data_IF_614411986347
#
_entry.id   IF_614411986347
#
_cell.length_a   1.000
_cell.length_b   1.000
_cell.length_c   1.000
_cell.angle_alpha   90.00
_cell.angle_beta   90.00
_cell.angle_gamma   90.00
#
_symmetry.space_group_name_H-M   'P 1'
#
loop_
_entity.id
_entity.type
_entity.pdbx_description
1 polymer ?
#
# COMPACT_ATOMS: atom_id res chain seq x y z
N UNK A 1 -23.60 -2.76 28.69
CA UNK A 1 -23.24 -1.85 28.92
C UNK A 1 -23.35 -0.72 28.07
N UNK A 2 -23.78 -0.43 27.33
CA UNK A 2 -24.22 0.71 26.25
C UNK A 2 -25.37 1.58 26.97
N UNK A 3 -26.56 0.35 27.45
CA UNK A 3 -27.63 0.98 28.18
C UNK A 3 -27.58 1.87 29.72
N UNK A 4 -26.20 1.22 30.37
CA UNK A 4 -25.57 1.34 31.62
C UNK A 4 -24.75 2.93 31.47
N UNK A 5 -24.45 2.83 30.18
CA UNK A 5 -23.97 4.37 29.84
C UNK A 5 -24.81 5.41 29.33
N UNK A 6 -25.83 5.06 28.48
CA UNK A 6 -26.93 6.18 28.33
C UNK A 6 -27.57 6.83 29.92
N UNK A 7 -27.85 5.72 30.94
CA UNK A 7 -28.26 5.91 32.18
C UNK A 7 -27.66 6.91 33.02
N UNK A 8 -25.98 6.83 32.78
CA UNK A 8 -25.38 7.47 33.34
C UNK A 8 -24.89 8.83 33.02
N UNK A 9 -25.08 9.25 31.43
CA UNK A 9 -25.18 10.60 30.82
C UNK A 9 -26.37 11.36 30.93
N UNK A 10 -27.80 10.62 31.31
CA UNK A 10 -29.18 10.90 31.57
C UNK A 10 -29.41 11.41 33.12
N UNK A 11 -28.24 10.70 34.01
CA UNK A 11 -27.94 10.98 35.37
C UNK A 11 -27.42 12.37 35.80
N UNK A 12 -26.39 12.25 35.35
CA UNK A 12 -25.19 13.29 35.52
C UNK A 12 -25.59 14.27 34.45
N UNK A 13 -26.46 14.35 33.79
CA UNK A 13 -27.33 15.66 32.97
C UNK A 13 -28.58 16.09 33.95
N UNK A 14 -28.84 15.00 34.42
CA UNK A 14 -29.81 15.94 35.62
C UNK A 14 -29.48 15.87 36.92
N UNK A 15 -28.80 15.58 37.02
CA UNK A 15 -27.96 16.27 38.78
C UNK A 15 -26.29 16.80 38.65
N UNK A 16 -27.06 18.00 38.62
CA UNK A 16 -25.05 18.85 37.79
C UNK A 16 -24.40 18.58 39.08
N UNK A 17 -23.65 17.24 38.48
CA UNK A 17 -22.76 17.19 39.68
C UNK A 17 -21.25 17.35 39.28
N UNK A 18 -20.55 17.84 40.00
CA UNK A 18 -19.13 18.33 40.02
C UNK A 18 -18.11 17.58 39.02
N UNK A 19 -17.44 17.98 37.85
CA UNK A 19 -16.29 17.12 36.82
C UNK A 19 -15.49 16.68 37.10
N UNK A 20 -15.59 15.89 38.48
CA UNK A 20 -14.25 14.94 38.30
C UNK A 20 -15.25 13.39 37.51
N UNK A 21 -16.21 13.04 37.87
CA UNK A 21 -16.97 11.94 37.14
C UNK A 21 -17.61 12.11 35.94
N UNK A 22 -17.23 13.02 35.26
CA UNK A 22 -17.57 13.37 33.43
C UNK A 22 -16.14 13.02 33.31
N UNK A 23 -15.34 13.52 33.77
CA UNK A 23 -13.68 13.16 33.83
C UNK A 23 -13.37 11.70 33.49
N UNK A 24 -13.53 10.89 34.47
CA UNK A 24 -12.98 9.71 34.28
C UNK A 24 -14.11 8.76 33.39
N UNK A 25 -15.55 9.43 32.85
CA UNK A 25 -16.11 8.80 32.33
C UNK A 25 -15.25 9.27 30.27
N UNK A 26 -15.07 10.22 29.80
CA UNK A 26 -14.36 10.57 29.25
C UNK A 26 -13.17 9.93 29.22
N UNK A 27 -12.35 9.95 30.19
CA UNK A 27 -11.03 9.27 29.92
C UNK A 27 -10.99 7.35 29.63
N UNK A 28 -11.92 7.11 30.33
CA UNK A 28 -12.20 5.54 29.84
C UNK A 28 -13.08 5.31 28.13
N UNK A 29 -13.76 6.77 28.17
CA UNK A 29 -14.15 6.43 26.75
C UNK A 29 -12.83 6.45 25.54
N UNK A 30 -11.56 7.36 25.98
CA UNK A 30 -10.80 7.46 25.12
C UNK A 30 -9.70 6.62 24.84
N UNK A 31 -9.60 6.04 26.45
CA UNK A 31 -9.17 4.30 26.51
C UNK A 31 -9.49 3.51 25.31
N UNK A 32 -10.86 3.28 25.44
CA UNK A 32 -11.59 2.67 24.71
C UNK A 32 -11.33 2.74 23.15
N UNK A 33 -11.48 4.06 22.72
CA UNK A 33 -10.99 4.43 21.83
C UNK A 33 -9.92 4.14 21.36
N UNK A 34 -8.45 4.20 22.20
CA UNK A 34 -7.03 3.71 21.72
C UNK A 34 -7.18 2.48 21.63
N UNK A 35 -7.76 1.59 22.19
CA UNK A 35 -7.70 0.15 21.89
C UNK A 35 -8.44 -0.61 21.01
N UNK A 36 -9.73 0.40 20.37
CA UNK A 36 -9.90 -0.06 19.58
C UNK A 36 -9.17 0.81 17.58
N UNK A 37 -8.60 1.74 18.54
CA UNK A 37 -7.78 2.28 16.95
C UNK A 37 -6.68 1.57 16.61
N UNK A 38 -6.12 0.89 16.84
CA UNK A 38 -5.11 -0.22 16.42
C UNK A 38 -5.27 -0.71 15.02
N UNK A 39 -6.39 -1.03 14.16
CA UNK A 39 -6.96 -1.84 13.47
C UNK A 39 -6.78 -0.75 12.21
N UNK A 40 -7.00 0.57 12.26
CA UNK A 40 -7.60 1.86 11.38
C UNK A 40 -6.25 2.32 10.55
N UNK A 41 -6.78 2.24 9.16
CA UNK A 41 -5.79 3.11 8.04
C UNK A 41 -5.02 4.77 8.92
N UNK A 42 -3.98 4.73 8.26
CA UNK A 42 -3.22 5.94 8.81
C UNK A 42 -3.96 7.38 8.60
N UNK A 43 -4.91 7.55 7.85
CA UNK A 43 -5.51 8.79 7.44
C UNK A 43 -6.56 9.03 8.84
N UNK A 44 -6.98 8.15 9.28
CA UNK A 44 -7.64 8.75 10.64
C UNK A 44 -7.29 8.31 11.91
N UNK A 45 -5.90 8.10 11.74
CA UNK A 45 -4.92 8.60 13.31
C UNK A 45 -4.24 9.92 12.70
N UNK A 46 -3.68 10.57 11.92
CA UNK A 46 -3.46 11.48 11.38
C UNK A 46 -5.02 12.71 11.48
N UNK A 47 -5.94 12.39 11.41
CA UNK A 47 -7.59 12.66 11.79
C UNK A 47 -7.65 13.06 13.57
N UNK A 48 -7.51 12.05 14.02
CA UNK A 48 -7.38 12.07 15.35
C UNK A 48 -6.52 12.83 16.36
N UNK A 49 -4.84 13.23 15.88
CA UNK A 49 -4.01 14.21 16.13
C UNK A 49 -4.32 15.35 15.78
N UNK A 50 -4.76 15.73 14.65
CA UNK A 50 -5.21 17.13 14.72
C UNK A 50 -6.50 17.10 15.30
N UNK A 51 -7.80 16.85 15.56
CA UNK A 51 -8.86 16.62 16.36
C UNK A 51 -8.24 16.60 18.02
N UNK A 52 -6.80 16.18 18.46
CA UNK A 52 -6.97 16.43 19.85
C UNK A 52 -6.15 17.53 20.36
N UNK A 53 -4.89 18.03 18.84
CA UNK A 53 -4.40 19.44 19.01
C UNK A 53 -5.49 20.57 19.03
N UNK A 54 -6.41 20.50 18.21
CA UNK A 54 -7.58 21.24 18.37
C UNK A 54 -8.16 21.63 19.88
N UNK A 55 -8.54 20.46 20.46
CA UNK A 55 -9.12 20.50 21.46
C UNK A 55 -8.32 20.73 22.70
N UNK A 56 -7.13 20.76 22.38
CA UNK A 56 -6.16 21.47 23.73
C UNK A 56 -5.97 22.75 23.40
N UNK A 57 -6.04 23.56 21.98
CA UNK A 57 -5.81 24.80 22.05
C UNK A 57 -7.08 25.31 22.46
N UNK A 58 -8.53 25.10 21.75
CA UNK A 58 -9.13 25.43 22.63
C UNK A 58 -9.83 25.08 23.77
N UNK A 59 -9.85 24.10 25.01
CA UNK A 59 -9.35 24.39 26.15
C UNK A 59 -8.65 25.48 26.93
N UNK A 60 -7.45 25.53 25.70
CA UNK A 60 -6.49 26.18 26.56
C UNK A 60 -7.29 27.72 26.72
N UNK A 61 -7.57 28.36 25.42
CA UNK A 61 -7.94 29.65 24.74
C UNK A 61 -9.05 29.58 25.91
N UNK A 62 -9.82 29.28 26.27
CA UNK A 62 -11.26 29.40 26.80
C UNK A 62 -11.28 29.51 28.16
N UNK A 63 -9.87 28.67 29.02
CA UNK A 63 -9.60 29.09 30.08
C UNK A 63 -8.66 30.49 30.61
N UNK A 64 -8.35 31.35 29.22
CA UNK A 64 -7.38 32.56 29.76
C UNK A 64 -7.98 33.47 30.27
N UNK A 65 -9.75 33.95 30.18
CA UNK A 65 -11.10 34.66 30.41
C UNK A 65 -11.46 34.58 31.65
N UNK A 66 -11.21 33.54 32.60
CA UNK A 66 -12.05 33.92 34.51
C UNK A 66 -11.01 32.83 34.70
N UNK A 67 -10.57 33.93 36.01
CA UNK A 67 -10.03 33.95 37.16
C UNK A 67 -9.06 32.56 37.42
N UNK A 68 -8.20 33.43 38.62
CA UNK A 68 -6.85 32.54 38.86
C UNK A 68 -6.94 31.20 39.78
N UNK A 69 -7.62 30.37 39.40
CA UNK A 69 -7.87 28.91 39.59
C UNK A 69 -7.87 27.76 39.33
N UNK A 70 -7.38 28.05 37.90
CA UNK A 70 -7.31 27.25 36.64
C UNK A 70 -5.48 26.32 36.60
N UNK A 71 -4.73 26.33 37.67
CA UNK A 71 -3.72 25.62 37.69
C UNK A 71 -3.70 24.12 36.95
N UNK A 72 -5.20 23.89 37.39
CA UNK A 72 -5.55 22.03 36.66
C UNK A 72 -5.64 22.21 35.13
N UNK A 73 -6.46 23.29 34.83
CA UNK A 73 -6.78 22.97 33.87
C UNK A 73 -5.64 23.14 32.45
N UNK A 74 -4.81 24.07 32.78
CA UNK A 74 -3.52 24.51 31.97
C UNK A 74 -2.88 23.03 32.27
N UNK A 75 -2.65 22.56 33.24
CA UNK A 75 -1.72 21.18 32.87
C UNK A 75 -2.70 20.37 32.23
N UNK A 76 -3.81 20.28 32.16
CA UNK A 76 -4.77 18.84 30.99
C UNK A 76 -4.69 19.65 29.84
N UNK A 77 -4.49 20.62 29.28
CA UNK A 77 -4.25 21.19 27.99
C UNK A 77 -2.64 20.81 27.53
N UNK A 78 -2.06 21.06 28.36
CA UNK A 78 -0.28 20.69 28.35
C UNK A 78 -0.33 19.05 27.90
N UNK A 79 -1.65 18.48 29.04
CA UNK A 79 -0.79 16.73 28.79
C UNK A 79 -2.06 16.10 27.49
N UNK A 80 -3.03 16.78 27.32
CA UNK A 80 -3.56 16.15 25.70
C UNK A 80 -2.87 17.01 24.57
N UNK A 81 -2.08 17.52 24.64
CA UNK A 81 -1.21 18.13 23.69
C UNK A 81 0.60 17.10 23.63
N UNK A 82 0.80 16.78 24.73
CA UNK A 82 2.08 16.08 24.92
C UNK A 82 1.06 14.46 24.78
N UNK A 83 -0.04 13.86 25.04
CA UNK A 83 -0.40 12.45 24.80
C UNK A 83 -0.62 12.56 22.87
N UNK A 84 -1.40 13.62 22.76
CA UNK A 84 -1.16 13.87 20.68
C UNK A 84 0.09 13.71 20.14
N UNK A 85 1.10 14.10 20.68
CA UNK A 85 2.38 14.03 20.24
C UNK A 85 2.97 12.23 20.60
N UNK A 86 2.49 12.27 21.79
CA UNK A 86 3.60 11.09 21.87
C UNK A 86 2.46 9.59 20.93
N UNK A 87 1.29 9.71 20.98
CA UNK A 87 0.76 9.20 20.00
C UNK A 87 1.09 9.14 18.29
N UNK A 88 1.47 10.63 18.22
CA UNK A 88 2.35 10.20 16.84
C UNK A 88 3.31 9.62 16.58
N UNK A 89 3.90 9.94 18.06
CA UNK A 89 5.62 9.26 17.54
C UNK A 89 5.62 7.64 18.49
N UNK A 90 5.40 7.27 18.81
CA UNK A 90 5.21 6.00 19.14
C UNK A 90 4.69 5.12 18.10
N UNK A 91 3.92 5.45 17.59
CA UNK A 91 3.65 4.30 16.23
C UNK A 91 4.97 4.91 15.25
N UNK A 92 5.24 6.05 14.87
CA UNK A 92 6.29 6.22 13.83
C UNK A 92 7.97 5.45 14.46
N UNK A 93 7.96 5.26 15.82
CA UNK A 93 8.99 4.63 15.60
C UNK A 93 9.10 2.77 15.62
N UNK A 94 8.02 2.73 15.79
CA UNK A 94 7.36 1.16 16.01
C UNK A 94 7.33 0.93 14.39
N UNK A 95 6.68 1.84 13.40
CA UNK A 95 7.01 1.90 11.92
C UNK A 95 8.24 1.66 11.19
N UNK A 96 9.51 2.05 11.96
CA UNK A 96 10.62 2.51 11.82
C UNK A 96 11.49 1.19 12.05
N UNK A 97 11.29 0.31 12.77
CA UNK A 97 12.04 -0.46 13.38
C UNK A 97 11.77 -2.03 12.07
N UNK A 98 10.62 -2.09 11.89
CA UNK A 98 9.99 -3.41 10.50
C UNK A 98 9.34 -2.92 9.43
N UNK A 99 9.33 -1.78 8.54
CA UNK A 99 9.27 -1.82 7.38
C UNK A 99 10.31 -1.75 6.12
N UNK A 100 10.90 -2.91 5.89
CA UNK A 100 11.15 -3.00 4.62
C UNK A 100 9.30 -3.33 3.89
N UNK A 101 8.98 -2.46 3.11
CA UNK A 101 7.60 -2.26 2.97
C UNK A 101 7.44 -3.63 1.53
N UNK A 102 6.33 -4.36 1.59
CA UNK A 102 6.71 -5.59 0.54
C UNK A 102 7.16 -4.52 -0.82
N UNK A 103 6.52 -3.64 -1.04
CA UNK A 103 7.29 -2.89 -2.12
C UNK A 103 9.04 -2.38 -2.61
N UNK A 104 9.41 -2.11 -1.06
CA UNK A 104 10.69 -2.10 -0.88
C UNK A 104 12.02 -2.95 -1.35
N UNK A 105 10.97 -4.42 -0.42
CA UNK A 105 11.62 -5.85 -0.90
C UNK A 105 11.60 -6.07 -2.16
N UNK A 106 10.53 -5.66 -3.19
CA UNK A 106 10.70 -5.89 -4.31
C UNK A 106 11.32 -5.03 -5.62
N UNK A 107 12.04 -3.87 -5.34
CA UNK A 107 12.94 -3.46 -5.33
C UNK A 107 14.44 -3.60 -5.23
N UNK A 108 14.55 -4.10 -4.23
CA UNK A 108 15.69 -4.65 -3.50
C UNK A 108 16.02 -6.16 -4.32
N UNK A 109 14.83 -6.99 -4.59
CA UNK A 109 15.07 -8.47 -5.17
C UNK A 109 15.17 -7.98 -6.59
N UNK A 110 14.64 -6.69 -7.26
CA UNK A 110 14.87 -6.72 -8.61
C UNK A 110 16.61 -6.35 -9.15
N UNK A 111 17.66 -5.48 -7.86
CA UNK A 111 18.27 -5.02 -7.83
C UNK A 111 19.74 -5.71 -7.29
N UNK A 112 19.15 -7.01 -6.06
CA UNK A 112 20.15 -7.55 -5.93
C UNK A 112 21.06 -8.59 -6.96
N UNK A 113 21.91 -8.97 -6.18
CA UNK A 113 22.78 -10.31 -6.54
C UNK A 113 22.10 -11.96 -6.44
N UNK A 114 22.51 -13.12 -7.27
CA UNK A 114 22.09 -13.91 -7.04
C UNK A 114 21.58 -14.69 -5.66
N UNK A 115 23.14 -14.04 -4.75
CA UNK A 115 23.29 -14.96 -3.73
C UNK A 115 22.05 -14.16 -2.49
N UNK A 116 22.08 -12.74 -2.57
CA UNK A 116 22.16 -11.91 -1.90
C UNK A 116 19.77 -11.86 -2.26
N UNK A 117 19.78 -12.30 -3.47
CA UNK A 117 18.16 -12.13 -4.47
C UNK A 117 17.98 -13.42 -3.89
N UNK A 118 18.21 -14.47 -3.26
CA UNK A 118 18.05 -15.73 -2.57
C UNK A 118 17.42 -15.72 -1.06
N UNK A 119 18.09 -15.05 -0.28
CA UNK A 119 18.02 -14.60 0.46
C UNK A 119 16.75 -13.39 1.28
N UNK A 120 16.66 -12.60 -0.10
CA UNK A 120 15.86 -11.73 0.07
C UNK A 120 14.47 -12.28 -0.57
N UNK A 121 14.45 -13.30 -1.32
CA UNK A 121 13.08 -14.39 -1.51
C UNK A 121 13.01 -15.15 -0.81
N UNK A 122 13.63 -15.78 -0.06
CA UNK A 122 12.84 -16.49 1.43
C UNK A 122 12.32 -15.59 2.54
N UNK A 123 13.20 -14.55 2.61
CA UNK A 123 12.64 -13.22 3.91
C UNK A 123 11.23 -12.73 2.87
N UNK A 124 11.11 -12.36 2.21
CA UNK A 124 9.89 -12.17 0.78
C UNK A 124 8.77 -12.91 1.50
N UNK A 125 8.83 -14.51 0.92
CA UNK A 125 8.51 -15.65 1.06
C UNK A 125 7.60 -16.00 2.60
N UNK A 126 7.68 -15.75 3.51
CA UNK A 126 7.58 -15.34 5.10
C UNK A 126 6.26 -14.41 5.31
N UNK A 127 7.36 -13.58 4.96
CA UNK A 127 6.16 -11.89 5.00
C UNK A 127 5.11 -11.95 4.11
N UNK A 128 5.16 -12.84 2.81
CA UNK A 128 4.18 -12.71 1.69
C UNK A 128 2.91 -13.34 2.79
N UNK A 129 3.66 -14.87 2.46
CA UNK A 129 2.63 -15.75 3.21
C UNK A 129 1.43 -15.38 4.81
N UNK A 130 2.39 -15.02 5.59
CA UNK A 130 2.08 -13.78 6.88
C UNK A 130 0.99 -12.89 6.10
N UNK A 131 1.38 -11.93 5.18
CA UNK A 131 0.34 -11.15 4.30
C UNK A 131 -0.89 -11.74 4.31
N UNK A 132 -0.34 -12.73 3.36
CA UNK A 132 -1.81 -13.30 2.52
C UNK A 132 -2.77 -14.09 4.06
N UNK A 133 -2.51 -14.39 4.87
CA UNK A 133 -3.35 -14.53 6.48
C UNK A 133 -3.75 -14.08 7.15
N UNK A 134 -2.88 -12.51 6.92
CA UNK A 134 -3.94 -11.74 7.83
C UNK A 134 -4.46 -11.12 6.76
N UNK A 135 -4.67 -11.05 5.66
CA UNK A 135 -5.55 -10.11 5.01
C UNK A 135 -5.89 -10.97 3.41
N UNK A 136 -6.26 -11.60 3.57
CA UNK A 136 -6.23 -12.67 2.06
C UNK A 136 -7.54 -11.81 0.93
N UNK A 137 -8.30 -10.71 1.14
CA UNK A 137 -8.94 -10.09 0.72
C UNK A 137 -8.52 -9.28 -0.61
N UNK A 138 -7.23 -8.74 0.10
CA UNK A 138 -6.32 -7.58 -0.47
C UNK A 138 -5.26 -8.53 -1.94
N UNK A 139 -5.68 -7.82 -3.20
CA UNK A 139 -4.99 -8.36 -4.26
C UNK A 139 -3.60 -8.09 -3.91
N UNK A 140 -3.26 -7.01 -3.09
CA UNK A 140 -1.92 -6.92 -3.42
C UNK A 140 -0.70 -7.57 -2.60
N UNK A 141 -1.29 -8.45 -1.27
CA UNK A 141 -0.80 -9.23 -0.91
C UNK A 141 -0.53 -10.88 -1.65
N UNK A 142 -1.61 -11.08 -2.93
CA UNK A 142 -1.42 -12.16 -3.35
C UNK A 142 -0.58 -12.18 -4.58
N UNK A 143 -0.32 -10.79 -5.10
CA UNK A 143 0.71 -10.28 -6.15
C UNK A 143 1.72 -10.14 -5.63
N UNK A 144 2.35 -10.34 -4.28
CA UNK A 144 3.51 -10.34 -3.92
C UNK A 144 4.06 -11.78 -3.38
N UNK A 145 2.80 -12.13 -3.02
CA UNK A 145 3.48 -13.65 -2.43
C UNK A 145 3.85 -14.32 -4.06
N UNK A 146 3.06 -14.30 -4.78
CA UNK A 146 3.30 -14.96 -6.26
C UNK A 146 4.58 -14.06 -6.75
N UNK A 147 4.85 -13.10 -6.82
CA UNK A 147 6.41 -12.89 -6.83
C UNK A 147 7.91 -13.53 -6.17
N UNK A 148 7.73 -13.87 -5.09
CA UNK A 148 8.31 -14.73 -3.92
C UNK A 148 8.31 -15.87 -4.38
N UNK A 149 7.05 -16.23 -4.84
CA UNK A 149 7.54 -17.75 -5.13
C UNK A 149 7.74 -17.49 -6.75
N UNK A 150 7.61 -16.80 -7.74
CA UNK A 150 8.73 -16.93 -9.06
C UNK A 150 9.96 -16.75 -8.70
N UNK A 151 10.44 -15.95 -7.58
CA UNK A 151 11.52 -16.58 -7.31
C UNK A 151 12.40 -16.97 -6.46
N UNK A 152 11.33 -17.95 -5.84
CA UNK A 152 12.05 -19.30 -5.23
C UNK A 152 11.77 -20.31 -6.23
N UNK A 153 11.49 -19.98 -7.03
CA UNK A 153 11.18 -21.47 -8.72
C UNK A 153 9.75 -22.19 -8.47
N UNK A 154 9.15 -21.22 -8.01
CA UNK A 154 7.45 -21.87 -8.05
C UNK A 154 6.56 -21.37 -8.75
N UNK A 155 6.97 -20.79 -10.18
CA UNK A 155 5.98 -20.72 -11.06
C UNK A 155 4.41 -21.17 -10.71
N UNK A 156 4.07 -22.30 -11.05
CA UNK A 156 2.85 -22.83 -9.88
C UNK A 156 2.43 -21.71 -9.41
N UNK A 157 2.71 -21.99 -8.11
CA UNK A 157 2.03 -21.09 -7.31
C UNK A 157 2.07 -19.48 -7.59
N UNK A 158 3.25 -19.15 -8.16
CA UNK A 158 2.85 -17.68 -8.31
C UNK A 158 1.70 -17.83 -9.47
N UNK A 159 1.47 -18.15 -10.71
CA UNK A 159 0.21 -18.45 -11.61
C UNK A 159 -0.98 -18.47 -10.74
N UNK A 160 -1.19 -18.99 -9.68
CA UNK A 160 -2.37 -19.37 -8.81
C UNK A 160 -2.63 -17.97 -7.85
N UNK A 161 -1.69 -17.46 -7.21
CA UNK A 161 -1.49 -16.24 -6.79
C UNK A 161 -2.00 -15.48 -7.37
N UNK A 162 -0.84 -14.78 -8.49
CA UNK A 162 -1.65 -13.66 -9.93
C UNK A 162 -3.09 -14.09 -10.09
N UNK A 163 -3.47 -15.60 -10.80
CA UNK A 163 -4.75 -15.54 -11.20
C UNK A 163 -5.71 -15.28 -9.85
N UNK A 164 -5.73 -15.59 -8.83
CA UNK A 164 -6.32 -14.90 -7.40
C UNK A 164 -6.57 -13.84 -7.19
N UNK A 165 -5.00 -13.34 -7.26
CA UNK A 165 -5.33 -11.30 -7.24
C UNK A 165 -6.04 -10.91 -8.28
N UNK A 166 -5.97 -11.23 -9.56
CA UNK A 166 -6.51 -10.83 -10.55
C UNK A 166 -8.01 -10.83 -10.68
N UNK A 167 -8.85 -12.18 -9.48
CA UNK A 167 -10.34 -12.09 -9.51
C UNK A 167 -10.74 -11.47 -8.42
N UNK A 168 -9.58 -11.26 -7.35
CA UNK A 168 -10.19 -9.77 -6.39
C UNK A 168 -10.10 -8.85 -6.94
N UNK A 169 -9.15 -8.37 -7.92
CA UNK A 169 -9.06 -7.38 -8.73
C UNK A 169 -9.40 -7.17 -9.91
N UNK A 170 -10.42 -7.05 -10.77
CA UNK A 170 -9.94 -7.48 -12.62
C UNK A 170 -10.23 -6.14 -13.05
N UNK A 171 -9.53 -5.37 -12.78
CA UNK A 171 -9.49 -3.94 -13.27
C UNK A 171 -7.72 -3.45 -13.48
N UNK A 172 -7.29 -4.30 -12.73
CA UNK A 172 -5.95 -4.24 -12.86
C UNK A 172 -5.06 -4.69 -14.17
N UNK A 173 -4.34 -3.96 -14.90
CA UNK A 173 -3.40 -4.37 -15.75
C UNK A 173 -2.50 -4.52 -15.36
N UNK A 174 -1.98 -4.46 -14.46
CA UNK A 174 -0.69 -4.96 -13.69
C UNK A 174 -0.50 -6.16 -13.77
N UNK A 175 -1.74 -6.53 -13.34
CA UNK A 175 -1.74 -7.51 -12.83
C UNK A 175 -2.09 -9.11 -13.87
N UNK A 176 -2.74 -8.61 -14.90
CA UNK A 176 -2.46 -9.26 -16.04
C UNK A 176 -1.35 -9.17 -17.15
N UNK A 177 -0.21 -8.39 -16.83
CA UNK A 177 0.96 -7.84 -16.91
C UNK A 177 1.95 -8.98 -16.51
N UNK A 178 1.73 -9.13 -15.08
CA UNK A 178 2.08 -10.06 -14.34
C UNK A 178 1.97 -11.32 -14.41
N UNK A 179 0.73 -12.05 -14.84
CA UNK A 179 0.49 -12.92 -15.59
C UNK A 179 0.61 -13.25 -16.90
N UNK A 180 1.04 -12.36 -17.81
CA UNK A 180 1.70 -12.25 -19.47
C UNK A 180 2.99 -13.28 -18.82
N UNK A 181 3.61 -12.41 -17.63
CA UNK A 181 5.09 -12.37 -17.31
C UNK A 181 5.20 -14.16 -17.20
N UNK A 182 4.30 -14.52 -16.05
CA UNK A 182 5.03 -16.03 -15.47
C UNK A 182 4.03 -17.25 -16.50
N UNK A 183 3.18 -16.59 -17.52
CA UNK A 183 3.05 -17.42 -18.59
C UNK A 183 4.36 -17.82 -19.89
N UNK A 184 4.76 -16.76 -19.36
CA UNK A 184 5.61 -16.26 -20.20
C UNK A 184 6.95 -17.50 -20.31
N UNK A 185 7.36 -17.15 -18.81
CA UNK A 185 8.82 -18.10 -18.03
C UNK A 185 8.06 -19.30 -18.01
N UNK A 186 7.02 -20.03 -18.52
CA UNK A 186 6.19 -21.04 -18.03
C UNK A 186 6.48 -21.75 -19.92
N UNK A 187 6.39 -21.01 -20.51
CA UNK A 187 6.76 -21.25 -22.06
C UNK A 187 5.48 -21.45 -22.65
N UNK A 188 4.35 -21.31 -22.39
CA UNK A 188 2.99 -20.70 -22.72
C UNK A 188 3.14 -19.28 -23.22
N UNK A 189 3.58 -19.04 -24.98
CA UNK A 189 4.01 -17.91 -25.10
C UNK A 189 2.41 -17.14 -25.40
N UNK A 190 1.94 -18.10 -26.37
CA UNK A 190 0.33 -17.55 -26.97
C UNK A 190 -0.45 -16.41 -25.54
N UNK A 191 -0.05 -17.84 -24.90
CA UNK A 191 -1.38 -17.05 -23.42
C UNK A 191 -0.38 -15.57 -22.71
N UNK A 192 0.56 -15.83 -22.81
CA UNK A 192 1.11 -14.74 -22.40
C UNK A 192 1.24 -13.24 -22.87
N UNK A 193 1.00 -13.60 -24.25
CA UNK A 193 0.18 -12.30 -25.72
C UNK A 193 -0.99 -12.08 -25.28
N UNK A 194 -1.90 -13.28 -24.93
CA UNK A 194 -3.20 -12.79 -24.66
C UNK A 194 -3.36 -11.75 -23.28
N UNK A 195 -2.65 -12.04 -22.15
CA UNK A 195 -2.42 -11.33 -20.74
C UNK A 195 -2.31 -10.11 -21.11
N UNK A 196 -0.99 -10.11 -21.82
CA UNK A 196 -0.57 -8.28 -22.22
C UNK A 196 -1.34 -7.36 -23.12
N UNK A 197 -2.31 -8.38 -24.38
CA UNK A 197 -3.23 -7.87 -24.90
C UNK A 197 -4.36 -7.35 -24.21
N UNK A 198 -4.65 -7.77 -23.31
CA UNK A 198 -5.26 -7.50 -22.05
C UNK A 198 -5.42 -6.24 -21.06
N UNK A 199 -3.98 -6.61 -21.22
CA UNK A 199 -3.78 -5.40 -20.25
C UNK A 199 -3.30 -3.83 -20.91
N UNK A 200 -3.01 -4.24 -22.58
CA UNK A 200 -3.25 -2.98 -22.87
C UNK A 200 -4.89 -2.68 -22.83
N UNK A 201 -5.63 -3.47 -23.10
CA UNK A 201 -6.74 -3.03 -23.76
C UNK A 201 -7.06 -2.21 -22.38
N UNK A 202 -7.33 -2.38 -21.01
CA UNK A 202 -7.68 -2.10 -19.98
C UNK A 202 -6.93 -0.14 -19.83
N UNK A 203 -5.60 -0.19 -19.95
CA UNK A 203 -4.90 0.79 -20.15
C UNK A 203 -4.04 1.19 -21.14
N UNK A 204 -4.74 1.78 -22.13
CA UNK A 204 -3.94 1.63 -23.60
C UNK A 204 -2.88 3.03 -23.69
N UNK A 205 -2.45 3.98 -22.94
CA UNK A 205 -2.00 4.27 -22.49
C UNK A 205 -0.69 4.19 -21.72
N UNK A 206 -0.17 3.11 -21.63
CA UNK A 206 0.66 2.88 -20.62
C UNK A 206 1.84 2.11 -21.65
N UNK A 207 2.37 2.85 -21.69
CA UNK A 207 4.01 2.63 -22.38
C UNK A 207 4.23 1.35 -22.43
N UNK A 208 4.64 0.69 -20.63
CA UNK A 208 5.46 -0.27 -20.43
C UNK A 208 4.82 -1.78 -20.82
N UNK A 209 3.23 -1.28 -20.83
CA UNK A 209 2.33 -2.61 -21.23
C UNK A 209 3.16 -2.97 -22.76
N UNK A 210 2.84 -1.68 -23.89
CA UNK A 210 3.85 -2.27 -24.92
C UNK A 210 4.69 -2.90 -25.19
N UNK A 211 5.82 -2.09 -24.48
CA UNK A 211 7.18 -2.42 -24.41
C UNK A 211 7.33 -3.95 -24.12
N UNK A 212 6.47 -4.77 -23.32
CA UNK A 212 6.45 -5.71 -22.57
C UNK A 212 5.82 -6.79 -24.04
N UNK A 213 4.74 -6.36 -24.77
CA UNK A 213 4.48 -7.32 -25.84
C UNK A 213 5.78 -7.16 -26.91
N UNK A 214 5.99 -5.93 -27.21
CA UNK A 214 7.05 -6.15 -28.05
C UNK A 214 8.19 -7.14 -27.38
N UNK A 215 8.65 -6.94 -26.17
CA UNK A 215 9.43 -7.57 -25.80
C UNK A 215 9.75 -9.44 -26.30
N UNK A 216 8.12 -9.88 -26.49
CA UNK A 216 7.99 -11.08 -26.28
C UNK A 216 7.65 -10.90 -27.61
N UNK A 217 7.36 -10.87 -28.53
CA UNK A 217 7.17 -10.44 -30.32
C UNK A 217 8.70 -10.93 -30.69
N UNK A 218 9.46 -9.90 -30.20
CA UNK A 218 11.21 -10.22 -30.87
C UNK A 218 11.68 -11.24 -30.13
N UNK A 219 11.44 -11.85 -29.35
CA UNK A 219 11.85 -13.12 -28.58
C UNK A 219 10.82 -14.16 -29.55
N UNK A 220 9.82 -14.08 -29.97
CA UNK A 220 9.11 -15.28 -31.07
C UNK A 220 9.40 -15.06 -32.45
N UNK A 221 10.34 -14.11 -32.80
CA UNK A 221 10.81 -13.73 -33.87
C UNK A 221 10.02 -12.85 -34.81
N UNK A 222 8.76 -12.35 -33.96
CA UNK A 222 7.92 -11.53 -34.86
C UNK A 222 8.11 -10.14 -34.81
N UNK A 223 9.66 -9.60 -35.60
CA UNK A 223 9.76 -8.63 -35.30
C UNK A 223 9.32 -7.73 -36.05
N UNK A 224 8.38 -7.32 -37.07
CA UNK A 224 7.68 -6.42 -37.25
C UNK A 224 6.91 -6.12 -36.50
N UNK A 225 5.92 -7.05 -35.56
CA UNK A 225 4.58 -7.02 -34.47
C UNK A 225 5.78 -5.88 -33.65
N UNK A 226 6.55 -6.46 -33.12
CA UNK A 226 7.11 -5.95 -31.86
C UNK A 226 7.77 -4.24 -32.19
N UNK A 227 8.30 -4.11 -33.56
CA UNK A 227 8.47 -2.64 -34.12
C UNK A 227 7.42 -1.63 -34.06
N UNK A 228 6.43 -2.30 -34.27
CA UNK A 228 4.78 -1.39 -34.11
C UNK A 228 4.52 -1.39 -32.91
N UNK A 229 4.42 -2.06 -32.14
CA UNK A 229 4.35 -2.09 -30.60
C UNK A 229 5.22 -1.25 -30.06
N UNK A 230 6.53 -1.44 -30.37
CA UNK A 230 7.68 -0.22 -29.93
C UNK A 230 7.55 1.61 -30.04
N UNK A 231 6.84 1.63 -31.49
CA UNK A 231 6.18 2.69 -31.80
C UNK A 231 5.58 2.99 -31.20
N UNK A 232 4.47 2.13 -30.81
CA UNK A 232 3.07 2.93 -29.73
C UNK A 232 3.84 3.12 -28.48
N UNK A 233 4.75 2.26 -27.76
CA UNK A 233 5.07 2.66 -26.55
C UNK A 233 5.67 3.73 -26.99
N UNK A 234 6.68 4.52 -27.43
CA UNK A 234 7.06 5.85 -27.96
C UNK A 234 5.93 6.70 -28.08
N UNK A 235 4.85 6.83 -28.46
CA UNK A 235 4.03 7.41 -28.61
C UNK A 235 2.84 8.00 -27.27
N UNK A 236 3.27 6.98 -26.76
CA UNK A 236 2.14 7.32 -25.38
C UNK A 236 3.32 7.12 -23.94
N UNK A 237 4.14 7.50 -24.00
CA UNK A 237 5.58 7.35 -23.36
C UNK A 237 5.47 8.90 -22.72
N UNK A 238 5.31 9.13 -21.66
CA UNK A 238 5.07 10.36 -20.96
C UNK A 238 6.06 10.70 -20.27
N UNK A 239 6.63 9.81 -19.07
CA UNK A 239 7.81 10.37 -18.41
C UNK A 239 9.13 10.48 -19.41
N UNK A 240 10.33 11.22 -19.10
CA UNK A 240 11.75 11.16 -19.85
C UNK A 240 12.39 9.60 -19.64
N UNK A 241 12.13 8.68 -18.91
CA UNK A 241 12.52 7.20 -18.47
C UNK A 241 11.82 6.90 -19.44
N UNK A 242 10.39 6.69 -19.31
CA UNK A 242 9.97 5.79 -20.43
C UNK A 242 10.04 6.05 -21.70
N UNK A 243 10.93 7.44 -22.11
CA UNK A 243 10.58 7.72 -23.10
C UNK A 243 12.18 7.21 -23.83
N UNK A 244 13.10 7.12 -23.19
CA UNK A 244 14.56 6.50 -23.22
C UNK A 244 14.40 5.12 -23.39
N UNK A 245 13.84 4.64 -22.53
CA UNK A 245 13.49 3.06 -22.84
C UNK A 245 12.90 2.60 -24.02
N UNK A 246 11.21 3.18 -24.38
CA UNK A 246 11.02 3.39 -25.59
C UNK A 246 12.02 3.49 -26.79
N UNK A 247 12.67 4.61 -27.05
CA UNK A 247 13.78 4.65 -28.00
C UNK A 247 14.65 3.41 -28.05
N UNK A 248 15.22 3.70 -27.41
CA UNK A 248 16.36 2.50 -27.33
C UNK A 248 15.86 1.09 -27.75
N UNK A 249 14.98 0.84 -27.29
CA UNK A 249 14.09 -0.66 -27.71
C UNK A 249 13.84 -0.65 -29.24
N UNK A 250 12.88 0.84 -29.61
CA UNK A 250 12.99 0.95 -30.81
C UNK A 250 14.18 0.94 -32.26
N UNK A 251 15.40 1.55 -31.36
CA UNK A 251 16.59 1.34 -32.03
C UNK A 251 17.44 -0.25 -32.40
N UNK A 252 17.46 -0.61 -31.32
CA UNK A 252 17.78 -2.21 -31.27
C UNK A 252 16.32 -3.09 -31.92
N UNK A 253 15.38 -3.06 -32.22
CA UNK A 253 14.32 -3.41 -33.29
C UNK A 253 14.63 -3.48 -34.28
N UNK A 254 14.69 -1.63 -34.86
CA UNK A 254 14.97 -1.34 -35.97
C UNK A 254 16.44 -1.75 -36.86
N UNK A 255 17.62 -1.74 -36.16
CA UNK A 255 19.06 -2.92 -36.39
C UNK A 255 18.57 -4.25 -36.38
N UNK A 256 17.74 -5.18 -35.73
CA UNK A 256 17.59 -6.27 -35.87
C UNK A 256 16.48 -6.56 -37.23
N UNK A 257 15.92 -5.24 -37.81
CA UNK A 257 15.17 -5.86 -38.82
C UNK A 257 16.06 -5.25 -40.33
N UNK A 258 17.25 -4.80 -40.09
CA UNK A 258 17.85 -4.52 -41.11
C UNK A 258 19.23 -5.63 -41.42
N UNK A 259 19.12 -6.32 -40.53
CA UNK A 259 20.45 -7.78 -40.30
C UNK A 259 19.22 -8.87 -41.31
#
# INVERSE_FOLDING_TARGET
LFFAFVLTLLYAGWHGARCAETLAGMAALLLFLLDSLGDYSFFVRELYVVVCLIAGVVFGVSSVKDCPSHRYTCWLSVALCVAGLAVSIAPTQMILQDKRTLQDLWGELRSANPEEARQIALDSWEIAENAVRKNPANPSVWQLHSYAASYMGHPEIALTDLKKAATLNPYSAQLRADLARCEWERGNRNEALDWVSQAIALYPLRSGHYVLRATFLQKMGRSVEALADAQKANQVAFTPLEQAECAKLLETLSRAKQN
#
